data_IF_891308957953
#
_entry.id   IF_891308957953
#
_cell.length_a   1.000
_cell.length_b   1.000
_cell.length_c   1.000
_cell.angle_alpha   90.00
_cell.angle_beta   90.00
_cell.angle_gamma   90.00
#
_symmetry.space_group_name_H-M   'P 1'
#
loop_
_entity.id
_entity.type
_entity.pdbx_description
1 polymer ?
#
# COMPACT_ATOMS: atom_id res chain seq x y z
N UNK A 1 -0.73 -7.74 5.89
CA UNK A 1 -0.85 -7.07 6.47
C UNK A 1 -2.43 -6.61 7.00
N UNK A 2 -3.55 -6.77 6.44
CA UNK A 2 -5.12 -7.09 7.40
C UNK A 2 -4.63 -7.67 8.89
N UNK A 3 -4.20 -8.94 8.74
CA UNK A 3 -4.06 -9.45 10.02
C UNK A 3 -3.50 -8.77 11.47
N UNK A 4 -1.69 -8.18 10.40
CA UNK A 4 -1.30 -7.14 11.30
C UNK A 4 -1.66 -6.09 12.07
N UNK A 5 -2.21 -5.42 11.25
CA UNK A 5 -3.34 -4.71 11.66
C UNK A 5 -4.40 -4.47 12.37
N UNK A 6 -5.06 -5.92 12.10
CA UNK A 6 -6.12 -5.83 13.63
C UNK A 6 -5.36 -6.56 14.87
N UNK A 7 -4.50 -6.89 14.87
CA UNK A 7 -3.67 -7.64 16.03
C UNK A 7 -3.21 -5.76 17.19
N UNK A 8 -2.51 -4.92 16.40
CA UNK A 8 -2.63 -3.83 17.11
C UNK A 8 -3.53 -3.10 18.26
N UNK A 9 -3.76 -3.72 19.60
CA UNK A 9 -4.53 -2.96 20.57
C UNK A 9 -4.04 -1.59 21.38
N UNK A 10 -3.25 -1.33 20.77
CA UNK A 10 -2.49 -0.11 21.95
C UNK A 10 -1.46 0.46 20.50
N UNK A 11 -0.71 1.48 21.80
CA UNK A 11 0.46 2.12 21.22
C UNK A 11 1.82 1.29 21.29
N UNK A 12 1.91 0.00 22.31
CA UNK A 12 2.73 -0.25 22.36
C UNK A 12 2.68 -1.58 21.39
N UNK A 13 1.66 -2.54 20.75
CA UNK A 13 1.63 -2.81 19.74
C UNK A 13 2.25 -2.13 18.38
N UNK A 14 1.86 -1.28 18.33
CA UNK A 14 2.03 -0.52 17.31
C UNK A 14 3.28 -0.52 17.27
N UNK A 15 3.89 0.11 18.04
CA UNK A 15 5.59 0.30 18.08
C UNK A 15 6.22 -1.27 17.35
N UNK A 16 5.78 -2.31 18.32
CA UNK A 16 6.04 -3.41 17.75
C UNK A 16 5.88 -4.34 16.40
N UNK A 17 5.02 -3.77 15.99
CA UNK A 17 4.10 -3.84 14.70
C UNK A 17 4.87 -2.99 13.57
N UNK A 18 5.50 -1.87 13.77
CA UNK A 18 6.08 -1.35 13.04
C UNK A 18 6.77 -1.53 12.06
N UNK A 19 8.06 -2.26 12.16
CA UNK A 19 8.96 -2.86 11.52
C UNK A 19 7.87 -3.69 10.18
N UNK A 20 7.02 -4.14 10.63
CA UNK A 20 6.82 -5.74 9.93
C UNK A 20 5.56 -4.82 8.82
N UNK A 21 4.51 -4.25 9.49
CA UNK A 21 3.83 -3.05 8.34
C UNK A 21 4.47 -2.39 7.68
N UNK A 22 5.35 -1.59 7.77
CA UNK A 22 6.28 -0.82 6.93
C UNK A 22 6.95 -1.60 5.33
N UNK A 23 7.50 -3.00 6.18
CA UNK A 23 7.73 -4.05 5.14
C UNK A 23 6.81 -4.36 3.79
N UNK A 24 5.85 -4.81 4.71
CA UNK A 24 4.20 -4.86 3.73
C UNK A 24 3.80 -3.41 3.46
N UNK A 25 4.12 -2.63 3.79
CA UNK A 25 3.64 -1.59 2.97
C UNK A 25 4.80 -0.97 1.36
N UNK A 26 5.97 -1.33 1.84
CA UNK A 26 6.86 -1.20 0.63
C UNK A 26 7.18 -2.64 -0.33
N UNK A 27 6.28 -3.84 0.35
CA UNK A 27 6.21 -4.67 -1.03
C UNK A 27 4.88 -4.47 -1.64
N UNK A 28 3.52 -4.35 -1.05
CA UNK A 28 2.49 -3.52 -1.67
C UNK A 28 3.00 -2.72 -3.30
N UNK A 29 3.74 -1.68 -2.54
CA UNK A 29 4.41 -0.46 -3.36
C UNK A 29 5.26 -0.98 -4.51
N UNK A 30 6.05 -2.23 -4.34
CA UNK A 30 6.67 -2.85 -5.37
C UNK A 30 5.69 -3.55 -6.39
N UNK A 31 4.49 -4.40 -5.86
CA UNK A 31 3.41 -5.11 -6.99
C UNK A 31 2.86 -3.95 -7.44
N UNK A 32 2.41 -2.63 -7.18
CA UNK A 32 1.91 -1.29 -7.55
C UNK A 32 2.86 -0.41 -8.82
N UNK A 33 4.63 -0.71 -8.40
CA UNK A 33 4.96 -0.73 -9.39
C UNK A 33 4.78 -1.65 -10.72
N UNK A 34 5.18 -2.45 -10.37
CA UNK A 34 5.04 -3.61 -11.55
C UNK A 34 3.86 -3.74 -12.14
N UNK A 35 2.95 -3.87 -11.60
CA UNK A 35 1.47 -3.65 -12.26
C UNK A 35 1.51 -2.64 -13.12
N UNK A 36 2.17 -1.20 -12.77
CA UNK A 36 2.08 0.07 -13.60
C UNK A 36 3.03 -0.19 -14.87
N UNK A 37 4.00 -0.80 -14.82
CA UNK A 37 5.22 -0.83 -15.46
C UNK A 37 4.90 -2.19 -17.01
N UNK A 38 3.85 -3.51 -16.30
CA UNK A 38 3.09 -3.95 -16.83
C UNK A 38 1.95 -3.43 -17.97
N UNK A 39 1.07 -2.67 -17.02
CA UNK A 39 0.29 -2.31 -18.11
C UNK A 39 0.89 -1.24 -19.35
N UNK A 40 1.88 -0.57 -19.05
CA UNK A 40 2.71 0.34 -19.92
C UNK A 40 3.17 -0.77 -21.35
N UNK A 41 3.93 -1.73 -20.30
CA UNK A 41 4.16 -2.66 -21.74
C UNK A 41 2.99 -3.55 -22.54
N UNK A 42 1.81 -3.50 -21.92
CA UNK A 42 1.01 -4.54 -22.26
C UNK A 42 -0.48 -3.58 -22.44
N UNK A 43 -0.66 -2.65 -23.15
CA UNK A 43 -1.99 -2.09 -23.62
C UNK A 43 -3.27 -2.34 -23.59
N UNK A 44 -2.74 -3.55 -24.56
CA UNK A 44 -3.79 -4.33 -24.98
C UNK A 44 -4.56 -5.21 -24.18
N UNK A 45 -3.75 -5.21 -22.58
CA UNK A 45 -4.59 -6.44 -21.84
C UNK A 45 -5.05 -5.90 -20.52
N UNK A 46 -5.67 -4.71 -20.94
CA UNK A 46 -6.24 -3.60 -19.62
C UNK A 46 -7.25 -3.97 -18.92
N UNK A 47 -8.01 -5.11 -19.24
CA UNK A 47 -9.19 -5.44 -18.45
C UNK A 47 -9.61 -6.26 -17.10
N UNK A 48 -8.17 -6.20 -16.56
CA UNK A 48 -9.20 -7.02 -15.47
C UNK A 48 -9.98 -6.84 -14.81
N UNK A 49 -11.28 -7.79 -14.42
CA UNK A 49 -12.80 -7.25 -14.17
C UNK A 49 -11.95 -7.46 -12.28
N UNK A 50 -12.34 -6.61 -11.85
CA UNK A 50 -12.49 -6.84 -9.93
C UNK A 50 -13.57 -7.99 -9.89
N UNK A 51 -13.70 -8.89 -8.79
CA UNK A 51 -14.44 -9.91 -8.28
C UNK A 51 -15.06 -9.20 -7.03
N UNK A 52 -15.92 -9.80 -6.66
CA UNK A 52 -16.21 -9.50 -5.14
C UNK A 52 -15.67 -9.45 -4.53
N UNK A 53 -14.75 -10.57 -4.16
CA UNK A 53 -13.23 -10.96 -2.89
C UNK A 53 -12.62 -9.60 -3.54
N UNK A 54 -12.21 -8.94 -4.36
CA UNK A 54 -11.52 -7.97 -4.64
C UNK A 54 -11.79 -6.67 -3.35
N UNK A 55 -13.40 -6.58 -3.60
CA UNK A 55 -14.22 -5.24 -3.19
C UNK A 55 -13.98 -5.85 -1.55
N UNK A 56 -14.28 -6.79 -1.08
CA UNK A 56 -14.69 -7.41 0.74
C UNK A 56 -12.73 -7.04 0.42
N UNK A 57 -12.08 -7.65 0.34
CA UNK A 57 -10.62 -7.32 0.64
C UNK A 57 -9.88 -6.10 1.09
N UNK A 58 -10.70 -4.98 0.21
CA UNK A 58 -10.04 -3.74 0.27
C UNK A 58 -11.02 -3.49 1.17
N UNK A 59 -12.16 -3.29 1.75
CA UNK A 59 -13.32 -2.96 2.76
C UNK A 59 -12.09 -3.29 4.05
N UNK A 60 -11.79 -5.04 4.08
CA UNK A 60 -11.20 -5.48 5.28
C UNK A 60 -9.98 -4.63 5.73
N UNK A 61 -9.73 -4.23 4.80
CA UNK A 61 -8.12 -3.70 5.07
C UNK A 61 -8.52 -2.36 5.23
N UNK A 62 -9.54 -1.42 4.73
CA UNK A 62 -9.59 0.30 4.93
C UNK A 62 -10.47 0.01 6.30
N UNK A 63 -11.12 -0.98 6.91
CA UNK A 63 -11.02 -1.14 8.07
C UNK A 63 -10.36 -1.16 9.20
N UNK A 64 -9.40 -2.05 9.06
CA UNK A 64 -8.30 -2.74 10.01
C UNK A 64 -7.12 -1.42 9.67
N UNK A 65 -7.01 -0.42 8.96
CA UNK A 65 -6.85 0.78 8.86
C UNK A 65 -7.00 1.93 9.51
N UNK A 66 -8.15 2.16 9.69
CA UNK A 66 -9.41 3.21 10.34
C UNK A 66 -9.14 2.41 11.78
N UNK A 67 -8.88 1.27 12.20
CA UNK A 67 -8.96 1.27 13.62
C UNK A 67 -7.68 1.45 13.92
N UNK A 68 -6.81 1.27 13.38
CA UNK A 68 -4.62 1.99 13.75
C UNK A 68 -5.41 3.42 14.18
N UNK A 69 -5.89 4.18 12.72
CA UNK A 69 -5.95 5.50 13.03
C UNK A 69 -6.95 5.90 14.05
N UNK A 70 -6.78 5.23 15.11
CA UNK A 70 -8.05 5.41 16.14
C UNK A 70 -7.14 5.76 17.25
N UNK A 71 -5.95 4.66 17.15
CA UNK A 71 -4.97 4.68 18.09
C UNK A 71 -4.19 5.93 18.54
N UNK A 72 -3.67 6.28 19.59
CA UNK A 72 -2.86 7.02 19.81
C UNK A 72 -1.55 6.90 19.47
N UNK A 73 -0.91 7.90 18.65
CA UNK A 73 -0.02 7.96 17.27
C UNK A 73 -0.11 7.11 16.41
N UNK A 74 -0.98 6.48 15.92
CA UNK A 74 -1.22 5.40 14.95
C UNK A 74 -1.58 6.34 13.48
N UNK A 75 -1.73 7.69 13.48
CA UNK A 75 -2.39 8.69 12.51
C UNK A 75 -0.87 8.70 12.00
N UNK A 76 0.03 9.42 13.19
CA UNK A 76 1.69 9.74 12.62
C UNK A 76 2.11 8.17 12.19
N UNK A 77 1.81 6.93 12.73
CA UNK A 77 2.08 5.38 12.23
C UNK A 77 2.09 5.74 10.54
N UNK A 78 0.64 5.73 10.12
CA UNK A 78 0.33 5.69 9.00
C UNK A 78 0.79 6.57 7.94
N UNK A 79 0.66 7.69 8.31
CA UNK A 79 1.49 9.00 7.28
C UNK A 79 2.75 8.37 7.57
N UNK A 80 3.45 8.23 8.00
CA UNK A 80 4.98 8.16 7.80
C UNK A 80 5.38 6.42 7.04
N UNK A 81 4.05 5.93 7.26
CA UNK A 81 4.52 4.65 5.99
C UNK A 81 3.82 4.68 4.74
N UNK A 82 2.55 5.72 4.54
CA UNK A 82 2.48 6.42 3.33
C UNK A 82 3.28 7.02 3.19
N UNK A 83 4.06 8.00 3.61
CA UNK A 83 4.90 9.20 3.05
C UNK A 83 5.96 8.20 2.04
N UNK A 84 6.79 7.35 2.63
CA UNK A 84 8.12 6.45 2.27
C UNK A 84 7.36 5.85 0.81
N UNK A 85 6.06 5.02 1.09
CA UNK A 85 5.66 4.36 0.16
C UNK A 85 4.87 5.18 -1.37
N UNK A 86 4.29 6.91 -0.99
CA UNK A 86 4.27 7.79 -1.65
C UNK A 86 5.31 8.13 -2.92
N UNK A 87 6.33 8.77 -1.62
CA UNK A 87 7.73 8.70 -2.36
C UNK A 87 8.24 7.66 -3.37
N UNK A 88 8.35 6.46 -3.55
CA UNK A 88 8.88 5.55 -4.36
C UNK A 88 8.00 5.32 -5.52
N UNK A 89 6.32 5.44 -5.37
CA UNK A 89 6.09 5.41 -6.33
C UNK A 89 5.97 6.71 -7.13
N UNK A 90 5.88 7.25 -6.82
CA UNK A 90 6.17 8.73 -7.72
C UNK A 90 7.49 8.81 -8.34
N UNK A 91 8.99 8.36 -8.06
CA UNK A 91 9.94 8.11 -8.49
C UNK A 91 9.57 7.10 -9.33
N UNK A 92 9.41 5.81 -9.39
CA UNK A 92 8.73 4.78 -9.98
C UNK A 92 8.36 5.26 -11.52
N UNK A 93 7.40 6.61 -11.38
CA UNK A 93 6.01 6.85 -12.16
C UNK A 93 6.69 7.72 -13.03
N UNK A 94 7.94 8.78 -12.68
CA UNK A 94 8.70 9.66 -13.38
C UNK A 94 9.69 9.08 -14.13
N UNK A 95 10.29 7.77 -13.76
CA UNK A 95 11.37 6.90 -14.66
C UNK A 95 10.40 5.68 -15.77
N UNK A 96 9.44 5.72 -15.57
CA UNK A 96 8.49 5.11 -16.71
C UNK A 96 7.87 6.26 -17.56
N UNK A 97 7.30 7.18 -16.86
CA UNK A 97 7.33 8.23 -17.97
C UNK A 97 8.57 9.06 -18.66
N UNK A 98 9.50 8.90 -18.30
CA UNK A 98 11.02 9.95 -19.68
C UNK A 98 11.11 8.62 -20.80
N UNK A 99 11.13 7.49 -19.89
CA UNK A 99 11.56 7.02 -21.27
C UNK A 99 10.75 6.11 -22.44
N UNK A 100 9.35 6.62 -21.88
CA UNK A 100 8.42 7.48 -23.06
C UNK A 100 8.68 8.10 -24.33
N UNK A 101 9.68 9.31 -23.88
CA UNK A 101 9.88 10.77 -24.46
C UNK A 101 11.42 10.33 -25.32
N UNK A 102 12.12 9.41 -25.02
CA UNK A 102 13.14 8.93 -25.97
C UNK A 102 12.79 7.97 -27.00
#
# INVERSE_FOLDING_TARGET
>A
MIKELNSIQNREDLLKALPKVQQQCNELVDVMIAAQEFKEKNPMLQNLQLTQENHELNDQLRMALNHVYKLEGGREFIENCQEQSLHRLEMAERKIRKIKTD
#
